data_IF_805379679053
#
_entry.id   IF_805379679053
#
_cell.length_a   1.000
_cell.length_b   1.000
_cell.length_c   1.000
_cell.angle_alpha   90.00
_cell.angle_beta   90.00
_cell.angle_gamma   90.00
#
_symmetry.space_group_name_H-M   'P 1'
#
loop_
_entity.id
_entity.type
_entity.pdbx_description
1 polymer ?
#
# COMPACT_ATOMS: atom_id res chain seq x y z
N UNK A 1 20.71 19.90 13.93
CA UNK A 1 20.24 19.03 12.67
C UNK A 1 18.78 19.66 12.57
N UNK A 2 18.23 20.12 11.30
CA UNK A 2 16.58 19.99 11.61
C UNK A 2 16.06 19.08 12.00
N UNK A 3 15.52 18.81 12.59
CA UNK A 3 14.14 18.08 13.17
C UNK A 3 13.88 17.18 11.87
N UNK A 4 13.48 17.37 10.89
CA UNK A 4 12.54 16.71 9.77
C UNK A 4 13.73 16.36 8.84
N UNK A 5 14.81 16.98 8.88
CA UNK A 5 16.08 16.23 8.70
C UNK A 5 16.64 14.92 9.06
N UNK A 6 16.31 15.16 10.18
CA UNK A 6 16.72 13.68 11.09
C UNK A 6 15.91 12.53 11.28
N UNK A 7 14.64 13.06 10.86
CA UNK A 7 13.79 12.10 10.81
C UNK A 7 14.15 10.82 9.24
N UNK A 8 14.11 12.09 8.20
CA UNK A 8 14.56 11.81 7.13
C UNK A 8 15.50 10.52 6.78
N UNK A 9 16.58 11.01 7.58
CA UNK A 9 17.96 10.15 7.22
C UNK A 9 17.82 8.96 8.41
N UNK A 10 16.89 8.77 8.90
CA UNK A 10 17.13 7.81 9.88
C UNK A 10 15.75 6.64 9.04
N UNK A 11 15.03 6.96 8.44
CA UNK A 11 14.10 6.46 7.71
C UNK A 11 14.78 5.78 6.36
N UNK A 12 15.64 6.89 5.82
CA UNK A 12 16.44 6.18 4.70
C UNK A 12 17.80 4.98 5.12
N UNK A 13 18.29 5.23 6.30
CA UNK A 13 19.20 4.32 6.94
C UNK A 13 18.67 2.74 7.07
N UNK A 14 16.69 2.86 7.96
CA UNK A 14 16.18 1.61 7.88
C UNK A 14 15.62 0.84 6.50
N UNK A 15 15.96 1.97 5.46
CA UNK A 15 15.23 1.18 4.63
C UNK A 15 16.76 0.52 3.59
N UNK A 16 17.62 0.99 3.65
CA UNK A 16 19.20 0.60 3.66
C UNK A 16 19.50 -0.70 4.32
N UNK A 17 19.03 -0.68 5.63
CA UNK A 17 19.06 -2.08 6.59
C UNK A 17 18.32 -3.18 6.47
N UNK A 18 17.31 -2.48 5.87
CA UNK A 18 16.30 -4.14 5.68
C UNK A 18 16.39 -4.28 3.70
N UNK A 19 16.99 -3.56 2.82
CA UNK A 19 17.36 -4.19 1.36
C UNK A 19 18.65 -5.01 2.10
N UNK A 20 19.63 -4.64 2.70
CA UNK A 20 20.95 -5.34 2.97
C UNK A 20 20.60 -6.72 3.74
N UNK A 21 19.61 -6.33 4.53
CA UNK A 21 19.05 -7.93 5.37
C UNK A 21 18.50 -8.68 4.08
N UNK A 22 17.27 -8.28 3.45
CA UNK A 22 16.33 -8.97 2.49
C UNK A 22 17.40 -9.47 1.36
N UNK A 23 18.52 -8.81 1.29
CA UNK A 23 19.27 -9.36 -0.02
C UNK A 23 20.82 -10.54 0.54
N UNK A 24 21.22 -10.31 1.51
CA UNK A 24 21.57 -11.45 2.56
C UNK A 24 21.10 -12.50 2.46
N UNK A 25 20.24 -12.83 2.48
CA UNK A 25 19.38 -13.63 3.07
C UNK A 25 18.98 -14.51 2.04
N UNK A 26 18.57 -13.51 0.63
CA UNK A 26 18.30 -14.52 -0.37
C UNK A 26 19.25 -14.74 -0.67
N UNK A 27 20.51 -14.40 -0.79
CA UNK A 27 21.68 -14.90 -1.33
C UNK A 27 22.10 -16.11 -0.76
N UNK A 28 22.15 -16.42 1.10
CA UNK A 28 22.50 -17.41 1.45
C UNK A 28 21.48 -18.41 1.91
N UNK A 29 20.36 -18.30 1.80
CA UNK A 29 19.58 -19.12 1.87
C UNK A 29 18.37 -18.94 1.05
N UNK A 30 18.24 -18.45 -0.44
CA UNK A 30 17.29 -18.34 -1.09
C UNK A 30 16.40 -18.10 -1.15
N UNK A 31 15.89 -17.78 -0.04
CA UNK A 31 14.42 -17.25 -0.15
C UNK A 31 14.52 -15.86 0.76
N UNK A 32 13.00 -14.85 0.63
CA UNK A 32 12.85 -13.60 1.06
C UNK A 32 11.94 -14.06 2.14
N UNK A 33 12.05 -13.43 3.43
CA UNK A 33 11.32 -13.49 4.77
C UNK A 33 10.28 -12.46 3.85
N UNK A 34 8.81 -13.05 4.25
CA UNK A 34 7.68 -12.34 4.15
C UNK A 34 7.48 -10.92 5.36
N UNK A 35 8.25 -11.06 6.34
CA UNK A 35 8.78 -9.96 7.31
C UNK A 35 9.20 -8.98 6.78
N UNK A 36 10.12 -9.34 5.86
CA UNK A 36 11.30 -8.27 5.03
C UNK A 36 10.19 -7.53 4.42
N UNK A 37 9.55 -8.02 3.34
CA UNK A 37 8.58 -7.44 2.74
C UNK A 37 7.77 -6.47 3.17
N UNK A 38 7.34 -6.86 4.32
CA UNK A 38 6.39 -6.25 5.17
C UNK A 38 7.38 -5.14 5.71
N UNK A 39 8.07 -5.17 6.70
CA UNK A 39 8.87 -4.32 7.28
C UNK A 39 9.01 -2.90 6.06
N UNK A 40 9.68 -3.40 4.47
CA UNK A 40 10.31 -2.27 3.37
C UNK A 40 8.79 -1.46 3.36
N UNK A 41 7.81 -2.57 3.06
CA UNK A 41 6.48 -1.54 2.57
C UNK A 41 5.80 -0.13 3.52
N UNK A 42 6.28 -0.74 4.77
CA UNK A 42 5.97 0.00 5.86
C UNK A 42 7.38 1.45 5.73
N UNK A 43 7.92 0.94 5.91
CA UNK A 43 9.26 2.04 5.30
C UNK A 43 9.15 2.94 4.41
N UNK A 44 9.10 2.42 2.86
CA UNK A 44 8.73 2.80 2.25
C UNK A 44 7.41 4.41 2.22
N UNK A 45 6.42 3.77 2.82
CA UNK A 45 5.30 4.33 2.83
C UNK A 45 5.65 5.73 3.87
N UNK A 46 6.47 5.24 4.73
CA UNK A 46 6.80 6.42 6.11
C UNK A 46 7.74 7.35 5.23
N UNK A 47 8.52 6.82 4.24
CA UNK A 47 9.74 7.78 3.74
C UNK A 47 8.79 9.10 2.63
N UNK A 48 7.55 7.85 1.48
CA UNK A 48 6.94 8.90 0.86
C UNK A 48 5.82 9.86 1.85
N UNK A 49 5.48 9.73 2.67
CA UNK A 49 4.68 10.52 3.71
C UNK A 49 5.88 11.37 4.05
N UNK A 50 7.15 11.05 4.21
CA UNK A 50 7.99 12.68 4.66
C UNK A 50 8.18 12.77 3.92
N UNK A 51 8.34 12.78 2.57
CA UNK A 51 8.53 13.52 1.41
C UNK A 51 7.36 14.06 0.91
N UNK A 52 6.40 13.75 1.04
CA UNK A 52 4.79 14.67 0.42
C UNK A 52 4.69 15.21 1.51
N UNK A 53 4.76 14.93 3.17
CA UNK A 53 3.87 16.03 4.18
C UNK A 53 4.80 16.74 4.96
N UNK A 54 6.10 15.98 4.74
CA UNK A 54 7.28 16.53 6.02
C UNK A 54 7.64 15.81 7.54
N UNK A 55 6.51 14.59 7.06
CA UNK A 55 5.99 14.24 8.91
C UNK A 55 6.02 12.34 7.84
N UNK A 56 6.25 11.90 8.79
CA UNK A 56 6.13 10.64 8.23
C UNK A 56 5.22 9.64 8.58
N UNK A 57 4.08 10.04 9.30
CA UNK A 57 2.47 10.02 9.44
C UNK A 57 1.69 10.35 8.42
N UNK A 58 2.35 11.24 7.70
CA UNK A 58 1.29 11.91 6.83
C UNK A 58 0.54 13.30 7.27
N UNK A 59 1.01 13.63 8.83
CA UNK A 59 -0.14 14.58 9.47
C UNK A 59 0.72 16.21 10.11
N UNK A 60 1.04 16.61 8.61
CA UNK A 60 1.62 17.60 8.53
C UNK A 60 0.19 18.79 8.53
N UNK A 61 0.52 20.50 8.98
CA UNK A 61 -0.40 21.03 9.00
C UNK A 61 -0.73 21.63 7.93
N UNK A 62 -0.16 21.20 6.62
CA UNK A 62 -0.26 21.32 5.46
C UNK A 62 -1.65 20.23 4.78
N UNK A 63 -0.49 19.09 5.57
CA UNK A 63 -1.76 17.93 4.84
C UNK A 63 -3.16 18.07 5.56
N UNK A 64 -3.58 19.13 6.57
CA UNK A 64 -4.59 19.43 7.43
C UNK A 64 -5.42 20.38 6.72
N UNK A 65 -4.75 21.34 5.93
CA UNK A 65 -5.65 22.38 5.30
C UNK A 65 -6.54 21.98 4.22
N UNK A 66 -7.61 22.54 3.68
CA UNK A 66 -8.55 22.47 3.03
C UNK A 66 -8.16 22.01 2.00
N UNK A 67 -6.75 22.65 1.47
CA UNK A 67 -6.29 21.84 -0.25
C UNK A 67 -5.64 20.40 0.34
N UNK A 68 -4.88 20.29 1.05
CA UNK A 68 -4.49 19.23 1.68
C UNK A 68 -5.19 17.59 1.95
N UNK A 69 -6.24 18.11 2.77
CA UNK A 69 -7.70 17.36 2.44
C UNK A 69 -8.33 16.44 1.23
N UNK A 70 -8.05 17.90 0.33
CA UNK A 70 -9.18 17.62 -1.19
C UNK A 70 -7.92 16.53 -1.74
N UNK A 71 -6.51 16.75 -1.77
CA UNK A 71 -5.34 15.69 -2.03
C UNK A 71 -5.70 14.12 -1.63
N UNK A 72 -5.54 14.53 -0.20
CA UNK A 72 -5.96 13.26 0.32
C UNK A 72 -7.37 12.47 -0.36
N UNK A 73 -8.29 12.69 -0.31
CA UNK A 73 -9.25 12.14 -1.02
C UNK A 73 -9.29 11.94 -2.26
N UNK A 74 -8.91 12.59 -3.28
CA UNK A 74 -8.70 12.46 -4.41
C UNK A 74 -7.73 11.44 -4.68
N UNK A 75 -6.71 11.05 -3.92
CA UNK A 75 -5.68 10.45 -3.80
C UNK A 75 -6.37 8.98 -3.14
N UNK A 76 -7.22 9.14 -2.41
CA UNK A 76 -7.47 7.61 -1.38
C UNK A 76 -8.48 7.00 -2.52
N UNK A 77 -9.46 7.61 -3.42
CA UNK A 77 -9.94 7.26 -4.67
C UNK A 77 -9.01 6.62 -5.91
N UNK A 78 -8.30 7.37 -6.18
CA UNK A 78 -7.37 6.61 -7.10
C UNK A 78 -6.46 5.72 -6.71
N UNK A 79 -6.23 5.45 -5.02
CA UNK A 79 -5.50 4.16 -4.99
C UNK A 79 -5.98 3.24 -5.11
N UNK A 80 -7.29 3.66 -4.28
CA UNK A 80 -8.21 2.55 -4.62
C UNK A 80 -8.42 1.46 -5.93
N UNK A 81 -8.50 2.44 -6.84
CA UNK A 81 -8.60 1.86 -7.98
C UNK A 81 -7.29 1.05 -8.34
N UNK A 82 -6.47 1.70 -7.81
CA UNK A 82 -5.00 0.96 -8.35
C UNK A 82 -5.01 -0.22 -8.03
N UNK A 83 -4.72 -0.26 -6.80
CA UNK A 83 -5.12 -1.55 -5.62
C UNK A 83 -5.99 -1.99 -6.73
N UNK A 84 -6.55 -2.48 -7.44
CA UNK A 84 -7.61 -3.31 -7.72
C UNK A 84 -7.40 -3.75 -8.89
N UNK A 85 -6.95 -2.90 -9.66
CA UNK A 85 -6.03 -2.93 -11.12
C UNK A 85 -4.34 -3.97 -10.33
N UNK A 86 -3.92 -3.84 -9.48
CA UNK A 86 -2.79 -4.65 -8.88
C UNK A 86 -3.11 -5.76 -8.62
N UNK A 87 -4.30 -6.25 -8.01
CA UNK A 87 -4.97 -7.34 -7.48
C UNK A 87 -5.23 -8.37 -8.76
N UNK A 88 -5.73 -7.43 -9.78
CA UNK A 88 -6.50 -8.43 -11.13
C UNK A 88 -4.75 -8.75 -11.47
N UNK A 89 -3.41 -7.63 -11.97
CA UNK A 89 -2.38 -8.26 -12.14
C UNK A 89 -2.10 -9.45 -11.73
N UNK A 90 -1.98 -9.58 -10.16
CA UNK A 90 -1.59 -10.44 -9.77
C UNK A 90 -2.13 -11.55 -9.80
N UNK A 91 -3.38 -11.67 -9.69
CA UNK A 91 -3.85 -12.82 -10.08
C UNK A 91 -3.91 -13.51 -11.81
N UNK A 92 -4.05 -12.58 -12.64
CA UNK A 92 -3.13 -13.14 -14.24
C UNK A 92 -1.92 -13.35 -13.86
N UNK A 93 -0.97 -12.97 -13.15
CA UNK A 93 0.26 -13.72 -12.97
C UNK A 93 0.55 -14.93 -12.38
N UNK A 94 -0.60 -14.87 -11.09
CA UNK A 94 -0.22 -16.65 -10.25
C UNK A 94 -1.64 -17.82 -11.37
N UNK A 95 -2.58 -17.54 -11.87
CA UNK A 95 -2.94 -18.65 -12.61
C UNK A 95 -2.93 -18.30 -13.92
N UNK A 96 -2.44 -17.57 -14.54
CA UNK A 96 -2.34 -17.27 -15.92
C UNK A 96 -4.00 -17.35 -16.70
N UNK A 97 -4.09 -17.83 -18.17
CA UNK A 97 -5.61 -17.40 -18.60
C UNK A 97 -6.57 -18.34 -17.84
N UNK A 98 -6.23 -19.28 -16.80
CA UNK A 98 -6.56 -20.23 -16.35
C UNK A 98 -7.64 -19.50 -15.16
N UNK A 99 -7.53 -18.72 -15.13
CA UNK A 99 -8.20 -17.53 -14.29
C UNK A 99 -9.83 -16.83 -14.55
N UNK A 100 -9.65 -17.38 -16.11
CA UNK A 100 -10.90 -16.96 -16.73
C UNK A 100 -12.12 -18.39 -16.73
N UNK A 101 -11.40 -19.61 -16.86
CA UNK A 101 -11.60 -20.97 -15.93
C UNK A 101 -12.07 -20.63 -14.68
N UNK A 102 -13.32 -19.97 -14.02
CA UNK A 102 -13.43 -19.99 -12.95
C UNK A 102 -13.60 -20.92 -11.82
N UNK A 103 -13.72 -21.90 -11.86
CA UNK A 103 -13.49 -23.22 -11.37
C UNK A 103 -12.13 -23.80 -11.06
N UNK A 104 -10.97 -23.31 -11.67
CA UNK A 104 -9.51 -23.85 -11.49
C UNK A 104 -8.99 -22.48 -10.67
N UNK A 105 -9.91 -21.77 -10.24
CA UNK A 105 -8.90 -21.00 -9.56
C UNK A 105 -8.01 -21.45 -8.19
N UNK A 106 -6.76 -21.60 -8.16
CA UNK A 106 -6.07 -21.94 -6.77
C UNK A 106 -5.58 -20.78 -5.86
N UNK A 107 -5.61 -19.40 -6.23
CA UNK A 107 -5.44 -18.26 -5.45
C UNK A 107 -7.10 -17.92 -5.13
N UNK A 108 -8.21 -19.01 -4.28
CA UNK A 108 -9.05 -18.31 -3.84
C UNK A 108 -9.26 -16.98 -3.19
N UNK A 109 -8.22 -16.42 -2.02
CA UNK A 109 -8.23 -16.03 -1.35
C UNK A 109 -7.89 -14.53 -1.84
N UNK A 110 -7.39 -14.48 -2.63
CA UNK A 110 -6.94 -13.39 -3.90
C UNK A 110 -7.98 -12.79 -4.50
N UNK A 111 -8.59 -14.06 -5.46
CA UNK A 111 -10.02 -13.84 -5.72
C UNK A 111 -11.36 -13.38 -5.17
N UNK A 112 -11.12 -13.79 -3.59
CA UNK A 112 -12.55 -13.24 -3.28
C UNK A 112 -12.17 -11.78 -2.91
N UNK A 113 -11.21 -11.75 -2.46
CA UNK A 113 -10.75 -9.85 -2.46
C UNK A 113 -10.51 -8.81 -3.39
N UNK A 114 -10.81 -9.38 -4.74
CA UNK A 114 -10.98 -8.12 -5.56
C UNK A 114 -12.06 -8.71 -6.03
N UNK A 115 -13.06 -9.87 -5.71
CA UNK A 115 -14.14 -9.73 -6.37
C UNK A 115 -15.27 -8.86 -5.35
N UNK A 116 -14.40 -8.76 -3.86
CA UNK A 116 -15.00 -8.10 -2.79
C UNK A 116 -14.45 -6.06 -2.56
N UNK A 117 -13.70 -6.06 -3.50
CA UNK A 117 -13.66 -4.66 -3.88
C UNK A 117 -15.31 -4.11 -5.10
N UNK A 118 -15.54 -4.99 -5.83
CA UNK A 118 -16.33 -4.10 -6.31
C UNK A 118 -17.99 -3.90 -5.31
N UNK A 119 -17.94 -4.11 -4.47
CA UNK A 119 -19.35 -3.95 -3.50
C UNK A 119 -18.44 -3.34 -2.44
N UNK A 120 -17.72 -3.13 -2.12
CA UNK A 120 -17.12 -2.81 -0.55
C UNK A 120 -16.95 -1.01 -0.48
N UNK A 121 -16.64 -0.42 -1.95
CA UNK A 121 -17.16 0.66 -2.01
C UNK A 121 -18.39 1.37 -1.92
N UNK A 122 -19.48 0.47 -2.71
CA UNK A 122 -20.71 1.44 -2.80
C UNK A 122 -21.27 0.88 -1.63
N UNK A 123 -21.14 -0.19 -0.66
CA UNK A 123 -21.17 -0.11 0.95
C UNK A 123 -20.97 0.69 1.43
N UNK A 124 -19.63 1.37 1.63
CA UNK A 124 -19.04 2.28 2.57
C UNK A 124 -19.94 3.53 2.34
N UNK A 125 -19.90 3.85 0.54
CA UNK A 125 -20.39 4.81 0.25
C UNK A 125 -22.02 5.56 0.69
N UNK A 126 -23.10 3.89 0.96
CA UNK A 126 -24.00 3.74 1.46
C UNK A 126 -24.02 4.24 3.19
N UNK A 127 -23.14 3.64 3.64
CA UNK A 127 -22.96 3.50 5.29
C UNK A 127 -22.72 5.14 5.54
N UNK A 128 -21.60 5.72 4.64
CA UNK A 128 -21.03 7.31 4.78
C UNK A 128 -22.38 8.37 4.56
N UNK A 129 -22.97 8.04 3.47
CA UNK A 129 -23.91 8.88 3.11
C UNK A 129 -25.38 8.80 4.12
N UNK A 130 -25.16 7.63 5.20
CA UNK A 130 -26.51 7.84 5.94
C UNK A 130 -25.77 8.99 7.35
N UNK A 131 -24.61 9.59 6.95
CA UNK A 131 -24.19 10.17 8.33
C UNK A 131 -24.63 11.91 7.74
N UNK A 132 -25.08 12.07 6.68
CA UNK A 132 -25.37 13.59 6.19
C UNK A 132 -27.01 13.39 5.85
N UNK A 133 -27.42 12.58 6.47
CA UNK A 133 -29.31 12.54 6.05
C UNK A 133 -29.99 12.36 7.79
#
# INVERSE_FOLDING_TARGET
>A
MNHKKFIFIIIVLSLIVVLIHGAYKYVTEGSILGGTIFAFSLIIGNLINQITWGDPNGVSEESQDEMGQQIKYKSFKVAYFVLICLMFFILILSEGVAFLLLDEIKNLPLFIALCSSFFIYPIVELIVAKQYK
#
